data_IF_625784705808
#
_entry.id   IF_625784705808
#
_cell.length_a   1.000
_cell.length_b   1.000
_cell.length_c   1.000
_cell.angle_alpha   90.00
_cell.angle_beta   90.00
_cell.angle_gamma   90.00
#
_symmetry.space_group_name_H-M   'P 1'
#
loop_
_entity.id
_entity.type
_entity.pdbx_description
1 polymer ?
#
# COMPACT_ATOMS: atom_id res chain seq x y z
N UNK A 1 48.59 -45.63 28.75
CA UNK A 1 47.92 -45.30 29.60
C UNK A 1 47.21 -44.25 29.27
N UNK A 2 46.12 -44.69 28.45
CA UNK A 2 44.76 -43.95 28.15
C UNK A 2 44.20 -42.99 28.68
N UNK A 3 43.66 -41.33 28.11
CA UNK A 3 43.20 -40.68 28.09
C UNK A 3 42.22 -40.76 26.71
N UNK A 4 41.22 -40.93 27.14
CA UNK A 4 39.90 -40.99 26.74
C UNK A 4 39.04 -40.77 27.33
N UNK A 5 37.43 -40.61 26.96
CA UNK A 5 36.35 -39.93 27.47
C UNK A 5 36.60 -38.43 28.02
N UNK A 6 36.43 -36.79 26.95
CA UNK A 6 34.84 -36.30 27.11
C UNK A 6 34.58 -35.55 26.36
N UNK A 7 33.89 -36.69 25.26
CA UNK A 7 32.88 -35.67 24.04
C UNK A 7 31.31 -36.51 24.10
N UNK A 8 31.00 -35.50 24.53
CA UNK A 8 29.24 -35.55 25.12
C UNK A 8 29.09 -34.28 25.98
N UNK A 9 28.00 -33.52 24.81
CA UNK A 9 26.93 -32.65 25.17
C UNK A 9 27.08 -30.89 24.74
N UNK A 10 26.99 -31.07 23.09
CA UNK A 10 26.84 -30.43 22.25
C UNK A 10 25.53 -30.11 21.38
N UNK A 11 24.38 -31.09 21.83
CA UNK A 11 23.08 -31.52 20.85
C UNK A 11 22.11 -31.29 21.15
N UNK A 12 21.69 -30.08 21.28
CA UNK A 12 20.18 -29.63 21.65
C UNK A 12 19.94 -27.85 21.19
N UNK A 13 20.16 -27.66 19.83
CA UNK A 13 19.68 -26.35 19.64
C UNK A 13 18.09 -26.64 19.34
N UNK A 14 17.27 -26.58 20.21
CA UNK A 14 16.13 -26.66 19.66
C UNK A 14 15.40 -26.08 18.49
N UNK A 15 15.50 -26.23 17.20
CA UNK A 15 14.50 -26.38 17.03
C UNK A 15 12.69 -25.08 17.14
N UNK A 16 13.27 -24.34 16.81
CA UNK A 16 11.89 -23.52 17.05
C UNK A 16 11.17 -23.24 15.89
N UNK A 17 9.38 -23.01 16.15
CA UNK A 17 9.32 -23.85 15.22
C UNK A 17 9.06 -23.30 14.34
N UNK A 18 9.11 -24.11 13.20
CA UNK A 18 9.57 -23.95 11.78
C UNK A 18 8.29 -23.40 11.22
N UNK A 19 9.41 -21.98 10.68
CA UNK A 19 8.66 -20.83 9.47
C UNK A 19 8.80 -21.52 8.92
N UNK A 20 7.45 -22.66 8.72
CA UNK A 20 7.56 -23.39 6.92
C UNK A 20 5.84 -23.32 6.59
N UNK A 21 5.07 -21.92 7.08
CA UNK A 21 3.62 -21.91 6.67
C UNK A 21 3.63 -20.29 6.89
N UNK A 22 4.90 -19.37 6.25
CA UNK A 22 4.70 -18.14 5.51
C UNK A 22 3.09 -18.44 4.38
N UNK A 23 2.33 -17.99 4.46
CA UNK A 23 1.12 -18.32 3.56
C UNK A 23 1.26 -17.26 2.41
N UNK A 24 1.51 -17.99 1.41
CA UNK A 24 1.70 -17.51 0.03
C UNK A 24 0.39 -16.81 0.16
N UNK A 25 0.44 -15.61 -0.28
CA UNK A 25 -0.84 -14.67 -0.42
C UNK A 25 -1.42 -14.51 -1.38
N UNK A 26 -1.30 -15.62 -2.57
CA UNK A 26 -1.78 -15.70 -3.54
C UNK A 26 -3.42 -16.45 -3.45
N UNK A 27 -4.58 -16.34 -4.23
CA UNK A 27 -5.84 -16.92 -4.01
C UNK A 27 -5.14 -18.39 -4.99
N UNK A 28 -5.17 -19.26 -3.74
CA UNK A 28 -5.03 -20.62 -4.78
C UNK A 28 -6.21 -21.46 -4.61
N UNK A 29 -7.27 -20.92 -4.36
CA UNK A 29 -8.63 -21.65 -5.03
C UNK A 29 -9.38 -22.15 -3.89
N UNK A 30 -8.91 -22.03 -2.55
CA UNK A 30 -9.23 -22.23 -0.99
C UNK A 30 -10.27 -21.82 -0.16
N UNK A 31 -11.29 -22.02 -0.35
CA UNK A 31 -12.01 -20.98 0.25
C UNK A 31 -12.13 -22.24 1.86
N UNK A 32 -11.61 -21.41 3.48
CA UNK A 32 -11.91 -21.93 4.50
C UNK A 32 -13.54 -21.33 4.89
N UNK A 33 -13.85 -22.68 6.30
CA UNK A 33 -15.38 -21.97 6.61
C UNK A 33 -15.50 -20.68 6.62
N UNK A 34 -16.68 -19.94 5.75
CA UNK A 34 -17.37 -18.55 6.10
C UNK A 34 -18.63 -18.44 7.27
N UNK A 35 -18.52 -19.61 7.76
CA UNK A 35 -19.68 -19.96 8.73
C UNK A 35 -19.44 -18.49 10.27
N UNK A 36 -17.90 -18.34 10.59
CA UNK A 36 -17.85 -17.08 11.51
C UNK A 36 -18.32 -15.51 11.09
N UNK A 37 -18.49 -15.35 9.62
CA UNK A 37 -18.39 -13.99 9.53
C UNK A 37 -20.00 -14.00 8.45
N UNK A 38 -20.82 -13.14 8.52
CA UNK A 38 -21.85 -13.27 7.90
C UNK A 38 -21.46 -12.63 6.43
N UNK A 39 -21.05 -11.22 6.47
CA UNK A 39 -20.79 -10.46 4.86
C UNK A 39 -19.84 -11.74 3.71
N UNK A 40 -19.12 -12.97 4.49
CA UNK A 40 -18.56 -13.44 3.49
C UNK A 40 -19.54 -14.62 3.07
N UNK A 41 -20.24 -15.00 3.76
CA UNK A 41 -21.38 -15.90 3.71
C UNK A 41 -22.43 -15.52 2.20
N UNK A 42 -23.25 -14.22 2.63
CA UNK A 42 -23.82 -13.15 2.04
C UNK A 42 -22.70 -13.17 0.44
N UNK A 43 -21.52 -12.97 0.73
CA UNK A 43 -20.53 -12.65 -0.71
C UNK A 43 -20.32 -13.70 -1.65
N UNK A 44 -19.98 -14.98 -1.14
CA UNK A 44 -20.21 -16.71 -1.77
C UNK A 44 -21.28 -16.32 -2.26
N UNK A 45 -22.57 -16.10 -1.58
CA UNK A 45 -23.65 -16.59 -2.20
C UNK A 45 -24.47 -15.43 -3.31
N UNK A 46 -23.94 -14.12 -3.37
CA UNK A 46 -24.23 -13.14 -4.49
C UNK A 46 -23.05 -13.53 -5.48
N UNK A 47 -21.85 -13.39 -5.38
CA UNK A 47 -20.88 -12.76 -6.27
C UNK A 47 -19.58 -14.23 -5.94
N UNK A 48 -20.53 -15.44 -5.94
CA UNK A 48 -18.98 -17.15 -6.05
C UNK A 48 -18.59 -16.94 -6.93
N UNK A 49 -19.30 -16.82 -8.48
CA UNK A 49 -18.39 -16.24 -9.74
C UNK A 49 -17.38 -15.38 -9.82
N UNK A 50 -16.97 -14.27 -8.57
CA UNK A 50 -15.97 -13.39 -9.03
C UNK A 50 -15.23 -13.85 -7.69
N UNK A 51 -15.46 -14.93 -6.73
CA UNK A 51 -14.60 -15.03 -5.67
C UNK A 51 -13.74 -16.05 -6.03
N UNK A 52 -12.13 -15.74 -5.74
CA UNK A 52 -11.51 -17.10 -5.96
C UNK A 52 -10.85 -17.08 -5.11
N UNK A 53 -10.93 -16.82 -3.77
CA UNK A 53 -10.82 -17.56 -2.72
C UNK A 53 -11.03 -17.14 -1.35
N UNK A 54 -11.17 -17.60 -0.24
CA UNK A 54 -11.26 -17.06 0.88
C UNK A 54 -10.59 -17.88 1.98
N UNK A 55 -9.90 -17.25 2.97
CA UNK A 55 -9.19 -17.52 4.06
C UNK A 55 -9.13 -16.89 5.68
N UNK A 56 -9.15 -17.73 6.72
CA UNK A 56 -8.83 -16.77 7.86
C UNK A 56 -7.72 -16.92 8.41
N UNK A 57 -7.25 -15.69 8.54
CA UNK A 57 -5.84 -15.39 8.87
C UNK A 57 -5.93 -15.30 10.28
N UNK A 58 -4.83 -14.89 11.14
CA UNK A 58 -4.43 -15.27 12.68
C UNK A 58 -5.24 -13.81 13.06
N UNK A 59 -6.26 -14.10 14.26
CA UNK A 59 -6.77 -13.52 15.10
C UNK A 59 -7.97 -13.03 14.49
N UNK A 60 -9.05 -14.26 13.84
CA UNK A 60 -9.78 -14.46 13.11
C UNK A 60 -10.22 -13.16 11.62
N UNK A 61 -9.37 -12.83 11.15
CA UNK A 61 -9.29 -11.75 10.16
C UNK A 61 -9.89 -12.72 9.19
N UNK A 62 -10.99 -12.23 8.03
CA UNK A 62 -11.48 -13.16 7.42
C UNK A 62 -11.12 -11.99 5.86
N UNK A 63 -10.28 -13.16 5.03
CA UNK A 63 -9.72 -11.92 3.68
C UNK A 63 -10.31 -12.95 2.96
N UNK A 64 -10.81 -12.17 1.92
CA UNK A 64 -11.32 -12.88 0.32
C UNK A 64 -11.06 -12.26 -1.16
N UNK A 65 -10.59 -13.52 -1.83
CA UNK A 65 -10.07 -12.98 -2.98
C UNK A 65 -11.24 -12.83 -4.30
N UNK A 66 -11.16 -11.31 -4.55
CA UNK A 66 -12.32 -11.41 -5.92
C UNK A 66 -11.44 -10.90 -7.06
N UNK A 67 -12.63 -10.90 -8.34
CA UNK A 67 -11.68 -10.21 -9.23
C UNK A 67 -11.98 -8.95 -9.55
N UNK A 68 -10.72 -8.61 -10.03
CA UNK A 68 -10.24 -7.41 -10.14
C UNK A 68 -11.49 -6.24 -11.01
N UNK A 69 -12.03 -7.07 -11.96
CA UNK A 69 -13.02 -6.23 -12.71
C UNK A 69 -14.34 -5.92 -12.27
N UNK A 70 -15.02 -6.53 -11.05
CA UNK A 70 -15.49 -6.54 -10.24
C UNK A 70 -15.56 -6.20 -9.28
N UNK A 71 -14.44 -5.18 -8.84
CA UNK A 71 -14.17 -4.79 -7.35
C UNK A 71 -15.22 -3.43 -6.58
N UNK A 72 -15.47 -2.76 -7.92
CA UNK A 72 -16.41 -1.64 -7.80
C UNK A 72 -17.51 -1.99 -7.38
N UNK A 73 -18.38 -3.08 -8.29
CA UNK A 73 -19.51 -3.62 -7.89
C UNK A 73 -19.84 -4.27 -6.74
N UNK A 74 -18.76 -5.29 -6.30
CA UNK A 74 -18.80 -5.78 -4.60
C UNK A 74 -18.47 -5.36 -3.97
N UNK A 75 -17.58 -3.45 -4.10
CA UNK A 75 -17.58 -2.68 -2.81
C UNK A 75 -18.47 -2.02 -2.78
N UNK A 76 -19.26 -1.68 -3.25
CA UNK A 76 -20.74 -1.10 -3.53
C UNK A 76 -21.59 -1.32 -2.83
N UNK A 77 -21.46 -2.61 -3.37
CA UNK A 77 -22.81 -3.18 -2.16
C UNK A 77 -22.12 -4.02 -0.95
N UNK A 78 -21.12 -4.56 -0.29
CA UNK A 78 -20.74 -4.30 0.94
C UNK A 78 -20.75 -2.87 2.01
N UNK A 79 -20.86 -2.00 1.28
CA UNK A 79 -21.17 -0.59 1.67
C UNK A 79 -22.20 -0.29 1.98
N UNK A 80 -23.16 -0.26 1.38
CA UNK A 80 -25.05 0.28 0.89
C UNK A 80 -25.50 -1.23 1.48
N UNK A 81 -25.67 -2.32 1.30
CA UNK A 81 -26.20 -2.99 1.38
C UNK A 81 -26.40 -3.30 3.61
N UNK A 82 -27.98 -3.21 4.02
CA UNK A 82 -27.71 -2.52 5.16
C UNK A 82 -27.60 -3.71 6.33
N UNK A 83 -27.56 -5.22 5.61
CA UNK A 83 -26.90 -6.15 6.41
C UNK A 83 -25.52 -6.02 6.97
N UNK A 84 -24.50 -5.29 6.00
CA UNK A 84 -23.03 -5.18 5.69
C UNK A 84 -22.62 -4.02 6.62
N UNK A 85 -22.89 -2.88 5.58
CA UNK A 85 -22.67 -1.41 5.99
C UNK A 85 -21.40 -0.99 6.34
N UNK A 86 -20.14 -1.64 5.24
CA UNK A 86 -18.78 -1.26 5.47
C UNK A 86 -18.76 0.32 5.05
N UNK A 87 -19.16 1.03 6.02
CA UNK A 87 -19.07 2.45 6.08
C UNK A 87 -17.54 3.35 6.01
N UNK A 88 -16.89 2.36 6.85
CA UNK A 88 -15.47 2.89 6.72
C UNK A 88 -14.40 1.99 6.34
N UNK A 89 -13.78 2.23 4.99
CA UNK A 89 -12.59 1.95 4.65
C UNK A 89 -11.04 2.56 5.53
N UNK A 90 -10.53 1.81 6.24
CA UNK A 90 -9.65 1.79 6.94
C UNK A 90 -8.08 1.74 6.45
N UNK A 91 -8.25 0.73 5.22
CA UNK A 91 -6.79 1.21 4.47
C UNK A 91 -6.82 0.65 2.65
N UNK A 92 -6.29 0.70 1.87
CA UNK A 92 -6.02 0.46 0.71
C UNK A 92 -4.57 0.60 0.36
N UNK A 93 -3.79 -0.36 0.29
CA UNK A 93 -2.51 -0.92 0.15
C UNK A 93 -2.27 -1.70 -0.60
N UNK A 94 -1.10 -2.22 -1.55
CA UNK A 94 -0.61 -3.23 -2.65
C UNK A 94 0.58 -4.34 -1.41
N UNK A 95 0.51 -5.60 -2.01
CA UNK A 95 1.07 -6.20 -1.73
C UNK A 95 1.75 -6.91 -3.29
N UNK A 96 3.50 -6.23 -3.49
CA UNK A 96 3.94 -7.18 -4.61
C UNK A 96 5.00 -8.72 -3.81
N UNK A 97 4.75 -9.92 -4.27
CA UNK A 97 5.64 -10.84 -3.60
C UNK A 97 6.44 -10.90 -4.87
N UNK A 98 6.83 -10.54 -5.67
CA UNK A 98 7.97 -10.74 -6.93
C UNK A 98 8.25 -11.99 -7.54
N UNK A 99 8.95 -12.02 -7.96
CA UNK A 99 9.26 -13.28 -8.63
C UNK A 99 8.51 -13.52 -10.32
N UNK A 100 8.02 -12.41 -10.77
CA UNK A 100 6.73 -12.61 -11.72
C UNK A 100 5.25 -12.93 -11.12
N UNK A 101 4.89 -12.93 -10.22
CA UNK A 101 3.53 -12.99 -9.19
C UNK A 101 2.84 -11.63 -9.41
N UNK A 102 1.70 -11.79 -9.49
CA UNK A 102 1.02 -11.00 -9.42
C UNK A 102 0.82 -10.12 -8.08
N UNK A 103 0.37 -8.75 -8.64
CA UNK A 103 0.30 -7.58 -7.35
C UNK A 103 -1.17 -7.92 -6.95
N UNK A 104 -1.24 -7.65 -5.25
CA UNK A 104 -2.27 -7.90 -5.18
C UNK A 104 -2.68 -6.35 -4.23
N UNK A 105 -3.82 -5.82 -4.53
CA UNK A 105 -4.48 -4.31 -3.91
C UNK A 105 -5.13 -5.21 -3.02
N UNK A 106 -5.41 -4.30 -2.14
CA UNK A 106 -5.77 -5.29 -0.60
C UNK A 106 -6.78 -4.04 0.28
N UNK A 107 -7.81 -4.49 0.50
CA UNK A 107 -8.77 -3.47 0.83
C UNK A 107 -9.43 -3.74 2.33
N UNK A 108 -8.92 -2.91 3.46
CA UNK A 108 -9.20 -3.14 4.73
C UNK A 108 -10.83 -2.52 5.16
N UNK A 109 -11.62 -2.64 4.83
CA UNK A 109 -12.87 -2.32 5.35
C UNK A 109 -13.22 -2.88 6.90
N UNK A 110 -14.59 -1.84 7.16
CA UNK A 110 -14.92 -1.80 9.11
C UNK A 110 -16.20 -1.08 8.72
N UNK A 111 -16.64 -2.11 9.11
CA UNK A 111 -18.42 -1.51 9.82
C UNK A 111 -18.52 -1.13 11.25
N UNK A 112 -19.17 -0.02 11.18
CA UNK A 112 -19.17 0.65 12.47
C UNK A 112 -20.34 0.46 13.05
N UNK A 113 -21.30 -0.10 12.37
CA UNK A 113 -22.73 -0.66 12.74
C UNK A 113 -22.57 -1.94 13.44
N UNK A 114 -22.32 -3.14 12.25
CA UNK A 114 -21.98 -4.38 12.95
C UNK A 114 -20.39 -4.78 13.56
N UNK A 115 -19.83 -3.72 14.14
CA UNK A 115 -18.22 -3.91 14.18
C UNK A 115 -17.47 -4.86 13.80
N UNK A 116 -17.62 -5.02 12.51
CA UNK A 116 -17.28 -6.32 12.08
C UNK A 116 -16.27 -5.64 10.91
N UNK A 117 -14.79 -6.60 10.59
CA UNK A 117 -13.77 -6.08 9.93
C UNK A 117 -13.21 -7.04 8.54
N UNK A 118 -13.43 -6.89 7.43
CA UNK A 118 -13.72 -7.70 6.19
C UNK A 118 -12.27 -7.14 5.39
N UNK A 119 -11.43 -8.14 5.02
CA UNK A 119 -10.34 -7.83 3.96
C UNK A 119 -10.56 -8.08 2.74
N UNK A 120 -10.64 -7.66 1.82
CA UNK A 120 -10.90 -7.87 0.02
C UNK A 120 -9.42 -7.69 -0.35
N UNK A 121 -9.12 -8.72 -1.26
CA UNK A 121 -7.86 -8.50 -2.13
C UNK A 121 -8.52 -8.86 -3.46
N UNK A 122 -7.53 -7.87 -4.35
CA UNK A 122 -7.80 -8.38 -5.74
C UNK A 122 -6.41 -8.37 -6.12
N UNK A 123 -6.51 -9.37 -6.75
CA UNK A 123 -4.89 -9.78 -8.03
C UNK A 123 -4.89 -8.98 -9.33
N UNK A 124 -4.04 -8.56 -9.45
CA UNK A 124 -3.33 -7.75 -10.73
C UNK A 124 -2.25 -8.43 -11.41
N UNK A 125 -2.70 -8.84 -12.82
CA UNK A 125 -1.34 -9.17 -13.19
C UNK A 125 -0.31 -7.85 -14.01
N UNK A 126 0.91 -8.03 -13.38
CA UNK A 126 1.97 -7.54 -13.90
C UNK A 126 2.10 -6.73 -15.25
N UNK A 127 1.52 -6.93 -16.11
CA UNK A 127 1.39 -6.44 -17.69
C UNK A 127 0.09 -5.69 -17.72
N UNK A 128 -1.00 -6.07 -16.52
CA UNK A 128 -2.19 -4.90 -16.49
C UNK A 128 -2.49 -4.32 -15.43
N UNK A 129 -1.67 -3.78 -14.36
CA UNK A 129 -1.61 -3.15 -13.16
C UNK A 129 -2.94 -1.89 -13.05
N UNK A 130 -4.14 -2.46 -13.12
CA UNK A 130 -5.17 -1.43 -13.76
C UNK A 130 -6.45 -1.76 -12.97
N UNK A 131 -7.08 -1.09 -12.00
CA UNK A 131 -8.41 -1.04 -10.95
C UNK A 131 -8.98 -0.08 -11.22
N UNK A 132 -10.57 -0.47 -11.28
CA UNK A 132 -11.50 0.65 -10.62
C UNK A 132 -11.21 1.30 -9.61
N UNK A 133 -10.95 3.00 -9.11
CA UNK A 133 -11.21 3.81 -8.36
C UNK A 133 -12.36 3.85 -7.55
N UNK A 134 -12.17 3.51 -6.35
CA UNK A 134 -13.56 3.79 -5.02
C UNK A 134 -13.48 4.98 -4.58
N UNK A 135 -13.08 6.15 -4.90
CA UNK A 135 -12.76 7.40 -4.36
C UNK A 135 -14.43 7.71 -3.98
N UNK A 136 -15.56 6.94 -5.21
CA UNK A 136 -16.82 7.54 -4.96
C UNK A 136 -17.67 7.24 -3.67
N UNK A 137 -17.01 5.76 -3.83
CA UNK A 137 -17.56 5.10 -2.72
C UNK A 137 -17.32 5.72 -1.30
N UNK A 138 -15.63 5.98 -0.97
CA UNK A 138 -15.11 6.45 0.36
C UNK A 138 -14.11 7.61 0.17
N UNK A 139 -14.79 8.51 0.32
CA UNK A 139 -13.45 10.18 0.06
C UNK A 139 -12.10 9.75 0.04
N UNK A 140 -12.18 8.91 1.73
CA UNK A 140 -10.38 9.13 1.92
C UNK A 140 -9.80 7.63 1.25
N UNK A 141 -10.42 7.07 -0.07
CA UNK A 141 -9.36 6.06 -0.54
C UNK A 141 -8.60 7.16 -2.18
N UNK A 142 -8.98 8.35 -2.03
CA UNK A 142 -8.41 9.29 -2.83
C UNK A 142 -6.95 9.27 -2.22
N UNK A 143 -6.73 9.71 -1.45
CA UNK A 143 -5.20 9.63 -0.51
C UNK A 143 -4.17 8.16 -0.42
N UNK A 144 -5.42 7.29 -0.57
CA UNK A 144 -4.74 6.02 -0.05
C UNK A 144 -4.61 5.13 -1.57
N UNK A 145 -5.33 5.67 -2.71
CA UNK A 145 -5.28 5.46 -4.01
C UNK A 145 -3.59 5.58 -4.40
N UNK A 146 -3.61 7.46 -3.78
CA UNK A 146 -2.76 7.95 -4.90
C UNK A 146 -1.18 7.36 -4.36
N UNK A 147 -1.10 6.57 -2.78
CA UNK A 147 0.05 6.44 -2.44
C UNK A 147 0.33 4.79 -2.72
N UNK A 148 -0.50 3.95 -3.18
CA UNK A 148 -0.39 2.96 -3.82
C UNK A 148 0.15 2.99 -5.38
N UNK A 149 -0.53 3.93 -6.13
CA UNK A 149 0.22 4.22 -7.43
C UNK A 149 1.23 5.16 -7.13
N UNK A 150 1.60 5.65 -6.28
CA UNK A 150 2.87 6.30 -5.98
C UNK A 150 4.29 5.29 -5.74
N UNK A 151 3.46 3.92 -4.51
CA UNK A 151 4.89 3.09 -4.10
C UNK A 151 4.50 1.69 -5.07
N UNK A 152 3.54 1.35 -5.85
CA UNK A 152 3.55 0.24 -6.51
C UNK A 152 3.36 0.29 -7.83
N UNK A 153 2.55 1.99 -8.31
CA UNK A 153 2.06 1.76 -9.81
C UNK A 153 1.66 1.34 -10.06
N UNK A 154 0.19 0.32 -9.41
CA UNK A 154 -0.81 0.51 -10.14
C UNK A 154 -1.86 1.89 -10.51
N UNK A 155 -2.40 1.38 -11.42
CA UNK A 155 -3.20 2.43 -12.12
C UNK A 155 -4.59 2.33 -11.60
N UNK A 156 -5.33 3.58 -11.06
CA UNK A 156 -6.31 3.44 -10.68
C UNK A 156 -7.69 4.57 -11.53
N UNK A 157 -8.15 3.58 -12.31
CA UNK A 157 -9.10 4.36 -13.47
C UNK A 157 -10.54 5.07 -12.65
N UNK A 158 -10.29 6.10 -13.76
CA UNK A 158 -11.37 7.12 -13.14
C UNK A 158 -11.16 7.77 -11.56
N UNK A 159 -9.86 7.50 -11.32
CA UNK A 159 -9.77 8.31 -10.02
C UNK A 159 -9.61 9.87 -10.52
N UNK A 160 -10.22 10.41 -9.75
CA UNK A 160 -10.12 12.16 -10.05
C UNK A 160 -8.63 12.93 -10.00
N UNK A 161 -7.57 12.26 -9.30
CA UNK A 161 -6.37 13.06 -9.14
C UNK A 161 -5.47 12.04 -8.92
N UNK A 162 -4.76 11.28 -9.44
CA UNK A 162 -4.25 10.39 -9.48
C UNK A 162 -2.52 10.80 -10.02
N UNK A 163 -2.15 11.36 -9.04
CA UNK A 163 -0.72 12.01 -9.19
C UNK A 163 0.13 11.36 -8.08
N UNK A 164 1.29 11.12 -8.01
CA UNK A 164 2.21 11.20 -6.87
C UNK A 164 1.97 11.86 -5.66
N UNK A 165 1.61 11.21 -4.33
CA UNK A 165 1.79 11.87 -3.04
C UNK A 165 3.16 11.67 -1.82
N UNK A 166 4.02 10.61 -1.91
CA UNK A 166 4.81 10.59 -0.83
C UNK A 166 6.60 10.92 -1.55
N UNK A 167 6.21 10.78 -2.58
CA UNK A 167 7.56 10.49 -3.67
C UNK A 167 7.72 12.04 -4.00
N UNK A 168 8.79 12.96 -4.79
CA UNK A 168 8.84 13.85 -5.33
C UNK A 168 7.88 14.03 -6.69
N UNK A 169 7.25 14.74 -7.50
CA UNK A 169 6.69 14.95 -9.01
C UNK A 169 7.79 14.52 -9.59
N UNK A 170 8.81 14.97 -9.68
CA UNK A 170 9.98 14.29 -10.83
C UNK A 170 11.27 13.24 -10.16
N UNK A 171 10.25 12.46 -9.33
CA UNK A 171 10.83 11.12 -9.07
C UNK A 171 10.67 9.74 -10.38
N UNK A 172 11.72 9.73 -11.02
CA UNK A 172 11.64 9.13 -12.29
C UNK A 172 12.17 7.64 -12.03
N UNK A 173 12.64 7.26 -11.04
CA UNK A 173 13.14 5.99 -10.43
C UNK A 173 12.22 4.78 -10.72
N UNK A 174 11.18 5.18 -10.80
CA UNK A 174 10.26 3.80 -10.33
C UNK A 174 9.28 4.03 -9.33
N UNK A 175 8.83 2.69 -8.60
CA UNK A 175 7.96 2.33 -7.35
C UNK A 175 8.42 1.98 -6.84
N UNK A 176 8.82 2.34 -5.37
CA UNK A 176 9.91 2.09 -4.14
C UNK A 176 9.60 0.90 -3.74
N UNK A 177 8.13 0.41 -3.56
CA UNK A 177 7.78 -0.62 -2.76
C UNK A 177 8.10 -2.26 -3.65
N UNK A 178 8.19 -1.80 -4.76
CA UNK A 178 7.57 -3.18 -5.99
C UNK A 178 9.47 -4.11 -5.57
N UNK A 179 9.12 -5.24 -5.50
CA UNK A 179 10.08 -6.07 -5.10
C UNK A 179 11.40 -6.16 -6.47
N UNK A 180 11.19 -5.50 -7.58
CA UNK A 180 12.56 -5.63 -8.87
C UNK A 180 13.15 -3.99 -8.26
N UNK A 181 12.38 -2.72 -7.66
CA UNK A 181 12.66 -1.73 -7.14
C UNK A 181 14.25 -2.09 -6.03
N UNK A 182 15.52 -1.57 -6.49
CA UNK A 182 16.84 -2.03 -5.68
C UNK A 182 16.63 -1.24 -4.25
N UNK A 183 16.64 -1.75 -3.57
CA UNK A 183 17.12 -1.52 -1.91
C UNK A 183 18.29 -0.04 -1.56
N UNK A 184 18.62 0.09 -2.77
CA UNK A 184 19.70 1.48 -2.41
C UNK A 184 18.98 2.64 -3.44
N UNK A 185 17.83 2.29 -4.06
CA UNK A 185 17.56 3.47 -5.56
C UNK A 185 18.42 3.12 -6.36
N UNK A 186 18.24 3.55 -7.46
CA UNK A 186 18.80 3.66 -8.90
C UNK A 186 19.53 4.53 -9.21
N UNK A 187 19.53 5.32 -8.47
CA UNK A 187 21.18 6.35 -8.38
C UNK A 187 22.14 6.74 -7.34
N UNK A 188 23.16 6.84 -7.76
CA UNK A 188 24.36 6.93 -6.78
C UNK A 188 23.90 7.58 -5.26
N UNK A 189 24.72 8.01 -4.50
CA UNK A 189 24.33 8.79 -3.39
C UNK A 189 24.82 10.34 -3.36
N UNK A 190 25.48 10.11 -4.53
CA UNK A 190 25.84 11.63 -5.04
C UNK A 190 25.15 12.58 -5.98
N UNK A 191 24.52 11.31 -6.77
CA UNK A 191 23.35 11.94 -7.72
C UNK A 191 22.07 12.40 -7.02
N UNK A 192 21.89 11.58 -6.16
CA UNK A 192 20.61 12.05 -5.12
C UNK A 192 21.04 13.15 -4.83
N UNK A 193 21.88 13.09 -4.02
CA UNK A 193 22.19 14.48 -3.25
C UNK A 193 22.38 15.58 -3.76
N UNK A 194 22.70 15.63 -5.16
CA UNK A 194 22.24 16.18 -6.33
C UNK A 194 21.32 16.88 -7.14
N UNK A 195 20.38 15.78 -7.06
CA UNK A 195 18.80 16.26 -7.15
C UNK A 195 18.43 16.78 -5.68
N UNK A 196 18.58 16.25 -5.16
CA UNK A 196 17.75 16.86 -3.97
C UNK A 196 18.52 18.95 -3.84
N UNK A 197 19.66 18.61 -4.18
CA UNK A 197 20.34 20.20 -4.08
C UNK A 197 19.15 21.17 -5.32
N UNK A 198 19.23 20.40 -5.99
CA UNK A 198 18.75 21.55 -7.04
C UNK A 198 17.19 21.29 -7.33
N UNK A 199 16.53 20.72 -6.20
CA UNK A 199 14.95 20.53 -6.28
C UNK A 199 15.12 21.96 -5.16
N UNK A 200 15.90 22.25 -4.17
CA UNK A 200 15.73 23.60 -3.18
C UNK A 200 15.68 24.70 -4.30
N UNK A 201 15.51 25.12 -5.58
CA UNK A 201 15.01 25.74 -6.14
C UNK A 201 13.08 25.81 -6.01
N UNK A 202 12.42 24.91 -6.15
CA UNK A 202 11.26 24.31 -5.66
C UNK A 202 10.70 25.67 -4.55
N UNK A 203 11.54 25.25 -3.42
CA UNK A 203 11.48 25.86 -2.35
C UNK A 203 11.44 27.60 -1.72
N UNK A 204 12.18 27.94 -3.07
CA UNK A 204 11.81 29.59 -3.81
C UNK A 204 10.75 29.88 -3.83
N UNK A 205 9.94 29.10 -4.97
CA UNK A 205 8.58 28.93 -5.12
C UNK A 205 7.78 28.89 -4.25
N UNK A 206 7.63 27.54 -3.10
CA UNK A 206 6.48 28.05 -2.26
C UNK A 206 7.10 29.03 -1.03
N UNK A 207 8.06 29.93 -1.07
CA UNK A 207 8.74 31.04 -0.39
C UNK A 207 7.47 32.42 -1.27
N UNK A 208 7.95 32.16 -2.37
CA UNK A 208 7.07 33.54 -3.17
C UNK A 208 5.56 33.21 -3.58
N UNK A 209 5.11 31.83 -3.20
CA UNK A 209 3.41 31.85 -3.46
C UNK A 209 2.97 32.19 -1.66
N UNK A 210 3.97 32.09 -0.25
CA UNK A 210 3.48 32.62 0.52
C UNK A 210 3.35 34.36 0.92
N UNK A 211 4.53 35.07 -0.25
CA UNK A 211 4.32 36.15 -0.07
C UNK A 211 3.66 36.86 -1.25
N UNK A 212 2.44 36.60 -1.45
CA UNK A 212 1.22 36.66 -2.30
C UNK A 212 0.38 37.65 -1.19
N UNK A 213 0.65 37.40 -0.28
CA UNK A 213 -0.59 38.06 0.53
C UNK A 213 0.33 39.55 1.06
N UNK A 214 1.61 39.85 0.73
CA UNK A 214 2.61 40.85 1.41
C UNK A 214 2.46 42.04 0.76
N UNK A 215 2.24 43.37 1.33
CA UNK A 215 2.28 44.70 1.05
C UNK A 215 3.77 44.98 0.14
N UNK A 216 4.64 45.03 -1.23
CA UNK A 216 5.54 45.07 -1.60
C UNK A 216 6.33 46.28 -0.64
N UNK A 217 5.44 47.51 -0.04
CA UNK A 217 6.14 48.30 1.27
C UNK A 217 6.28 48.04 2.02
N UNK A 218 6.01 46.77 2.66
CA UNK A 218 6.87 46.20 3.97
C UNK A 218 8.00 44.85 3.91
N UNK A 219 8.19 44.70 2.74
CA UNK A 219 9.85 44.17 3.01
C UNK A 219 10.88 45.03 3.58
N UNK A 220 11.35 44.18 4.84
CA UNK A 220 12.42 44.31 5.26
C UNK A 220 13.31 44.71 4.02
N UNK A 221 14.02 45.41 4.42
CA UNK A 221 15.44 46.09 3.65
C UNK A 221 16.60 45.42 3.65
N UNK A 222 17.23 44.39 2.84
CA UNK A 222 18.11 43.30 2.62
C UNK A 222 19.32 44.03 3.68
N UNK A 223 19.78 43.25 4.11
CA UNK A 223 21.08 43.86 5.51
C UNK A 223 21.80 43.49 4.22
N UNK A 224 22.57 44.53 3.15
CA UNK A 224 23.89 44.75 2.72
C UNK A 224 24.82 43.88 3.16
N UNK A 225 25.39 43.20 2.07
CA UNK A 225 26.67 42.83 2.43
C UNK A 225 27.68 43.74 2.63
N UNK A 226 28.44 44.29 3.54
CA UNK A 226 29.53 45.12 3.53
C UNK A 226 30.47 44.89 2.50
N UNK A 227 30.73 45.63 1.92
CA UNK A 227 31.74 45.36 1.16
C UNK A 227 32.66 46.20 2.37
N UNK A 228 34.18 45.53 2.20
CA UNK A 228 35.34 45.74 3.43
C UNK A 228 36.19 46.24 1.84
N UNK A 229 36.09 47.92 2.00
CA UNK A 229 37.33 48.52 1.42
C UNK A 229 38.34 48.55 2.46
N UNK A 230 39.64 48.17 2.34
CA UNK A 230 40.54 48.63 3.12
C UNK A 230 41.64 47.51 2.86
#
# INVERSE_FOLDING_TARGET
>A
MTLDETKAGLDAVEEGPHLSERSTGSADGRIDDPDGHPSVVALLLRFGDSVSGHRVSAGTQHVVWIDSARNLEVLHWLRDDQDHQYDMISDITAVDYGAGRPIDVVYQLFSTVHKRALRIRCELPLDGLEIDSIVELWSAANWLEREVYDLFGVTFRRHPDLRRILMPHDYEEGHPLRKDFPLRGRFSRAEQTRRALDQSVEHSYIAEEMDLGRDPQQAAPIIGTKDGDG
#
